data_IF_622357577470
#
_entry.id   IF_622357577470
#
_cell.length_a   1.000
_cell.length_b   1.000
_cell.length_c   1.000
_cell.angle_alpha   90.00
_cell.angle_beta   90.00
_cell.angle_gamma   90.00
#
_symmetry.space_group_name_H-M   'P 1'
#
loop_
_entity.id
_entity.type
_entity.pdbx_description
1 polymer ?
#
# COMPACT_ATOMS: atom_id res chain seq x y z
N UNK A 1 -40.88 5.97 -22.19
CA UNK A 1 -39.29 6.72 -22.12
C UNK A 1 -38.74 5.73 -20.86
N UNK A 2 -37.43 5.39 -21.19
CA UNK A 2 -36.59 4.36 -20.30
C UNK A 2 -35.91 5.47 -19.48
N UNK A 3 -36.09 5.32 -17.90
CA UNK A 3 -35.57 6.13 -17.00
C UNK A 3 -33.56 6.46 -17.26
N UNK A 4 -33.25 7.17 -16.50
CA UNK A 4 -31.89 7.31 -17.18
C UNK A 4 -31.24 6.10 -16.63
N UNK A 5 -32.00 5.43 -15.16
CA UNK A 5 -31.64 4.44 -14.60
C UNK A 5 -31.46 2.94 -15.16
N UNK A 6 -32.63 3.16 -15.83
CA UNK A 6 -32.89 1.54 -16.67
C UNK A 6 -31.63 1.47 -17.57
N UNK A 7 -31.05 2.53 -18.36
CA UNK A 7 -30.22 2.61 -19.38
C UNK A 7 -28.79 2.42 -19.01
N UNK A 8 -28.69 3.05 -17.45
CA UNK A 8 -27.49 2.78 -16.66
C UNK A 8 -26.96 1.51 -16.49
N UNK A 9 -27.79 0.81 -16.20
CA UNK A 9 -28.32 -0.65 -15.65
C UNK A 9 -28.09 -1.57 -16.84
N UNK A 10 -28.21 -1.24 -17.89
CA UNK A 10 -27.84 -1.74 -19.44
C UNK A 10 -26.68 -2.34 -19.78
N UNK A 11 -25.99 -1.07 -19.20
CA UNK A 11 -23.81 -0.83 -19.23
C UNK A 11 -23.37 -1.19 -18.64
N UNK A 12 -23.75 -2.03 -17.43
CA UNK A 12 -23.01 -2.35 -16.12
C UNK A 12 -23.42 -3.67 -16.17
N UNK A 13 -22.21 -4.48 -16.21
CA UNK A 13 -22.73 -6.44 -16.08
C UNK A 13 -23.05 -6.46 -14.63
N UNK A 14 -24.00 -6.26 -14.04
CA UNK A 14 -23.74 -6.91 -12.65
C UNK A 14 -23.63 -7.77 -12.11
N UNK A 15 -23.89 -8.93 -13.32
CA UNK A 15 -23.38 -10.45 -12.61
C UNK A 15 -21.73 -10.47 -12.32
N UNK A 16 -21.03 -10.11 -13.55
CA UNK A 16 -19.90 -9.72 -13.49
C UNK A 16 -18.94 -9.30 -12.08
N UNK A 17 -19.83 -7.83 -11.68
CA UNK A 17 -19.64 -6.61 -10.78
C UNK A 17 -20.06 -7.70 -9.40
N UNK A 18 -20.90 -8.73 -9.07
CA UNK A 18 -21.13 -9.26 -7.83
C UNK A 18 -19.64 -10.47 -7.97
N UNK A 19 -19.91 -10.99 -9.17
CA UNK A 19 -18.97 -12.12 -9.36
C UNK A 19 -17.20 -11.39 -8.39
N UNK A 20 -17.25 -10.60 -8.70
CA UNK A 20 -15.98 -9.97 -8.81
C UNK A 20 -15.73 -9.31 -7.58
N UNK A 21 -16.81 -8.79 -6.48
CA UNK A 21 -16.71 -7.86 -5.22
C UNK A 21 -16.71 -10.03 -4.34
N UNK A 22 -17.46 -11.20 -4.86
CA UNK A 22 -17.19 -11.89 -3.67
C UNK A 22 -15.76 -12.46 -3.69
N UNK A 23 -15.27 -12.75 -5.07
CA UNK A 23 -13.53 -13.08 -4.77
C UNK A 23 -12.59 -12.25 -3.68
N UNK A 24 -13.35 -10.78 -4.04
CA UNK A 24 -12.36 -9.90 -3.00
C UNK A 24 -12.91 -10.09 -1.98
N UNK A 25 -13.88 -10.50 -1.47
CA UNK A 25 -14.77 -11.03 0.20
C UNK A 25 -13.90 -12.04 0.65
N UNK A 26 -13.81 -13.12 -0.22
CA UNK A 26 -12.89 -14.71 0.04
C UNK A 26 -11.44 -13.82 0.15
N UNK A 27 -11.15 -13.22 -0.03
CA UNK A 27 -9.75 -13.45 0.23
C UNK A 27 -9.56 -13.19 1.80
N UNK A 28 -8.12 -13.72 2.32
CA UNK A 28 -8.41 -13.94 3.89
C UNK A 28 -7.78 -13.46 4.65
N UNK A 29 -7.15 -12.27 4.14
CA UNK A 29 -6.59 -10.75 4.64
C UNK A 29 -7.51 -9.71 4.73
N UNK A 30 -8.61 -9.54 3.58
CA UNK A 30 -10.07 -9.10 3.20
C UNK A 30 -10.97 -9.53 4.89
N UNK A 31 -11.40 -10.61 4.94
CA UNK A 31 -12.40 -11.31 5.81
C UNK A 31 -11.49 -10.89 6.95
N UNK A 32 -10.40 -11.26 7.39
CA UNK A 32 -10.13 -10.66 8.76
C UNK A 32 -10.09 -9.03 8.92
N UNK A 33 -9.47 -8.29 8.03
CA UNK A 33 -9.69 -7.08 7.96
C UNK A 33 -11.02 -6.78 8.89
N UNK A 34 -12.32 -7.35 8.06
CA UNK A 34 -13.57 -7.26 7.75
C UNK A 34 -13.91 -7.45 9.66
N UNK A 35 -13.68 -8.47 9.70
CA UNK A 35 -13.63 -9.50 11.00
C UNK A 35 -13.08 -8.53 12.41
N UNK A 36 -11.45 -8.08 12.07
CA UNK A 36 -11.10 -7.26 13.25
C UNK A 36 -11.97 -6.11 13.27
N UNK A 37 -12.53 -4.92 12.27
CA UNK A 37 -12.94 -4.13 12.35
C UNK A 37 -14.52 -3.85 12.38
N UNK A 38 -15.02 -4.88 12.92
CA UNK A 38 -16.50 -5.32 12.91
C UNK A 38 -17.50 -4.47 11.55
N UNK A 39 -16.84 -4.52 10.57
CA UNK A 39 -17.49 -4.03 9.36
C UNK A 39 -19.05 -3.90 9.51
N UNK A 40 -19.98 -3.37 9.67
CA UNK A 40 -21.17 -3.82 8.57
C UNK A 40 -21.43 -4.04 7.18
N UNK A 41 -22.49 -4.53 6.77
CA UNK A 41 -22.74 -4.86 5.06
C UNK A 41 -22.53 -3.48 4.58
N UNK A 42 -23.14 -2.00 5.14
CA UNK A 42 -22.75 -1.23 4.17
C UNK A 42 -21.57 -0.64 4.44
N UNK A 43 -21.20 -0.66 5.48
CA UNK A 43 -19.75 -0.25 5.39
C UNK A 43 -18.50 -1.03 4.19
N UNK A 44 -18.61 -2.13 4.19
CA UNK A 44 -17.94 -3.28 3.56
C UNK A 44 -18.62 -2.93 2.22
N UNK A 45 -19.77 -2.95 1.47
CA UNK A 45 -20.36 -2.35 0.44
C UNK A 45 -19.29 -0.93 -0.45
N UNK A 46 -19.38 -0.12 0.69
CA UNK A 46 -18.97 1.11 0.36
C UNK A 46 -17.33 1.08 -0.02
N UNK A 47 -16.98 -0.33 0.67
CA UNK A 47 -15.04 -0.17 0.81
C UNK A 47 -14.68 -1.07 -0.63
N UNK A 48 -15.45 -1.75 -1.21
CA UNK A 48 -15.67 -2.79 -2.40
C UNK A 48 -14.05 -2.15 -2.93
N UNK A 49 -14.45 -1.10 -3.66
CA UNK A 49 -13.07 -0.34 -4.91
C UNK A 49 -12.07 -0.52 -3.88
N UNK A 50 -11.80 -0.27 -2.38
CA UNK A 50 -10.71 -0.33 -1.56
C UNK A 50 -9.94 -1.36 -1.41
N UNK A 51 -10.83 -2.55 -1.14
CA UNK A 51 -10.16 -3.75 -0.97
C UNK A 51 -9.61 -4.72 -2.29
N UNK A 52 -10.45 -3.87 -3.54
CA UNK A 52 -9.63 -4.48 -5.25
C UNK A 52 -8.66 -3.51 -4.87
N UNK A 53 -8.51 -2.46 -4.78
CA UNK A 53 -6.71 -1.55 -5.25
C UNK A 53 -5.75 -2.54 -4.09
N UNK A 54 -6.49 -2.80 -3.09
CA UNK A 54 -5.23 -3.51 -1.91
C UNK A 54 -4.98 -5.11 -3.01
N UNK A 55 -5.72 -5.82 -2.87
CA UNK A 55 -5.28 -7.00 -3.60
C UNK A 55 -4.67 -6.68 -4.94
N UNK A 56 -4.57 -5.62 -5.99
CA UNK A 56 -4.10 -5.66 -7.04
C UNK A 56 -2.78 -4.95 -7.00
N UNK A 57 -2.68 -4.09 -5.55
CA UNK A 57 -1.28 -3.57 -5.17
C UNK A 57 -0.13 -4.41 -4.38
N UNK A 58 -1.20 -5.08 -4.02
CA UNK A 58 -0.39 -6.22 -2.70
C UNK A 58 -0.09 -7.49 -3.96
N UNK A 59 -0.68 -8.09 -4.65
CA UNK A 59 -0.30 -8.92 -6.04
C UNK A 59 1.23 -8.32 -6.82
N UNK A 60 1.15 -7.38 -7.02
CA UNK A 60 1.87 -6.45 -7.94
C UNK A 60 3.43 -6.16 -6.74
N UNK A 61 3.25 -5.82 -5.71
CA UNK A 61 4.21 -6.06 -4.17
C UNK A 61 5.12 -7.33 -4.16
N UNK A 62 4.06 -8.29 -3.78
CA UNK A 62 4.65 -9.56 -3.69
C UNK A 62 5.29 -10.48 -4.74
N UNK A 63 5.01 -9.91 -6.17
CA UNK A 63 5.53 -10.14 -7.30
C UNK A 63 6.65 -9.61 -7.96
N UNK A 64 6.99 -8.63 -7.25
CA UNK A 64 8.22 -7.67 -7.37
C UNK A 64 8.03 -6.52 -9.04
N UNK A 65 6.38 -6.54 -8.78
CA UNK A 65 6.03 -5.12 -10.34
C UNK A 65 6.27 -4.37 -9.69
N UNK A 66 6.01 -3.26 -10.64
CA UNK A 66 5.90 -2.24 -10.60
C UNK A 66 5.02 -1.55 -9.80
N UNK A 67 5.05 -1.24 -8.55
CA UNK A 67 3.72 0.08 -7.72
C UNK A 67 3.19 0.40 -8.07
N UNK A 68 2.13 1.28 -7.30
CA UNK A 68 1.79 2.64 -7.40
C UNK A 68 3.20 3.57 -7.26
N UNK A 69 3.74 2.65 -5.81
CA UNK A 69 4.77 3.32 -4.87
C UNK A 69 5.81 2.91 -4.67
N UNK A 70 6.51 2.74 -5.35
CA UNK A 70 8.17 1.80 -5.06
C UNK A 70 8.29 1.65 -4.02
N UNK A 71 8.79 0.35 -3.08
CA UNK A 71 9.48 0.15 -2.13
C UNK A 71 8.78 0.68 -0.70
N UNK A 72 7.39 1.19 -1.09
CA UNK A 72 6.38 0.63 -0.17
C UNK A 72 5.22 -0.41 -0.33
N UNK A 73 4.83 -0.83 0.52
CA UNK A 73 4.24 -1.96 1.17
C UNK A 73 2.09 -1.51 0.94
N UNK A 74 1.37 -2.02 0.43
CA UNK A 74 0.02 -1.20 0.63
C UNK A 74 -0.49 -2.10 1.93
N UNK A 75 -1.30 -1.27 2.56
CA UNK A 75 -1.97 -1.72 4.06
C UNK A 75 -3.65 -0.89 4.03
N UNK A 76 -4.06 -2.11 4.56
CA UNK A 76 -5.84 -1.36 4.58
C UNK A 76 -5.89 -1.03 5.92
N UNK A 77 -6.48 0.61 6.46
CA UNK A 77 -6.76 0.83 7.12
C UNK A 77 -8.37 0.87 7.31
N UNK A 78 -8.90 1.45 8.49
CA UNK A 78 -10.33 1.25 8.88
C UNK A 78 -10.19 3.43 8.91
N UNK A 79 -10.76 4.02 8.33
CA UNK A 79 -11.04 5.41 8.01
C UNK A 79 -12.69 5.67 7.87
N UNK A 80 -13.32 5.93 8.73
CA UNK A 80 -14.21 6.53 9.05
C UNK A 80 -15.78 5.82 8.96
N UNK A 81 -15.66 4.72 8.59
CA UNK A 81 -16.77 3.68 8.47
C UNK A 81 -16.55 3.24 6.98
N UNK A 82 -15.73 3.21 6.50
CA UNK A 82 -14.74 2.28 5.33
C UNK A 82 -13.28 1.91 5.41
N UNK A 83 -12.78 1.44 4.35
CA UNK A 83 -11.47 0.60 4.74
C UNK A 83 -11.13 1.60 3.53
N UNK A 84 -9.65 2.11 3.87
CA UNK A 84 -9.00 2.91 2.99
C UNK A 84 -7.31 1.94 2.41
N UNK A 85 -6.72 2.10 1.59
CA UNK A 85 -5.47 1.84 1.15
C UNK A 85 -4.14 3.03 1.72
N UNK A 86 -3.38 2.77 2.50
CA UNK A 86 -2.02 3.34 2.70
C UNK A 86 -1.18 2.94 2.54
N UNK A 87 0.13 3.41 1.82
CA UNK A 87 1.30 2.68 1.53
C UNK A 87 2.53 3.35 2.93
N UNK A 88 2.67 2.09 3.19
CA UNK A 88 4.09 1.80 4.44
C UNK A 88 5.49 1.83 3.41
N UNK A 89 6.33 2.22 3.98
CA UNK A 89 7.72 2.19 4.21
C UNK A 89 8.41 0.80 3.83
N UNK A 90 8.96 0.50 3.13
CA UNK A 90 9.28 -1.00 3.67
C UNK A 90 10.53 -1.13 3.75
N UNK A 91 11.26 -1.72 5.08
CA UNK A 91 12.56 -1.63 6.05
C UNK A 91 13.61 -1.77 5.03
N UNK A 92 13.69 -1.76 3.73
CA UNK A 92 14.70 -2.06 2.72
C UNK A 92 14.51 0.30 2.65
N UNK A 93 13.75 0.66 2.04
CA UNK A 93 13.67 1.91 1.95
C UNK A 93 13.84 2.87 3.27
N UNK A 94 13.59 2.24 4.34
CA UNK A 94 13.71 3.23 6.35
C UNK A 94 15.62 2.65 6.13
N UNK A 95 16.01 1.40 5.94
CA UNK A 95 17.52 1.15 5.74
C UNK A 95 18.11 1.93 5.23
N UNK A 96 18.17 1.97 3.82
CA UNK A 96 18.50 3.19 2.93
C UNK A 96 18.49 4.89 3.11
N UNK A 97 17.15 5.01 3.89
CA UNK A 97 17.43 6.65 4.33
C UNK A 97 17.89 7.15 5.68
N UNK A 98 17.89 5.58 6.46
CA UNK A 98 18.76 6.15 8.23
C UNK A 98 20.27 6.18 7.17
N UNK A 99 20.95 4.93 6.00
CA UNK A 99 22.13 5.25 5.73
C UNK A 99 22.11 6.68 5.01
N UNK A 100 21.13 7.23 4.51
CA UNK A 100 21.57 8.53 3.42
C UNK A 100 21.51 9.74 4.87
N UNK A 101 20.64 9.74 5.79
CA UNK A 101 20.44 10.44 7.02
C UNK A 101 21.86 10.59 8.03
N UNK A 102 22.52 9.23 8.35
CA UNK A 102 23.93 8.81 9.07
C UNK A 102 24.77 9.78 7.72
N UNK A 103 24.75 9.87 6.72
CA UNK A 103 25.82 10.46 5.77
C UNK A 103 25.81 11.74 5.59
N UNK A 104 24.83 12.37 5.80
CA UNK A 104 24.45 13.78 5.20
C UNK A 104 24.48 14.40 7.09
N UNK A 105 24.37 13.79 7.86
CA UNK A 105 24.68 14.47 9.30
C UNK A 105 26.55 14.21 9.48
N UNK A 106 27.23 13.39 8.92
CA UNK A 106 29.08 12.90 8.91
C UNK A 106 29.31 14.11 7.96
N UNK A 107 28.50 14.92 7.17
CA UNK A 107 29.00 15.74 6.21
C UNK A 107 29.01 16.77 6.78
N UNK A 108 27.78 16.94 7.25
CA UNK A 108 27.26 18.67 8.07
C UNK A 108 28.13 18.76 9.19
N UNK A 109 28.29 17.82 10.05
CA UNK A 109 29.29 17.21 11.43
C UNK A 109 30.78 17.45 11.45
N UNK A 110 30.74 17.27 10.90
CA UNK A 110 32.52 16.70 10.35
C UNK A 110 33.29 18.05 10.39
N UNK A 111 34.18 18.07 11.26
CA UNK A 111 35.71 19.01 11.38
C UNK A 111 36.60 18.59 10.28
N UNK A 112 36.49 16.78 10.25
CA UNK A 112 37.13 16.21 9.78
C UNK A 112 36.47 16.54 7.84
N UNK A 113 37.41 17.26 7.60
CA UNK A 113 37.51 17.19 6.08
C UNK A 113 38.58 16.35 4.93
N UNK A 114 39.08 15.20 5.97
CA UNK A 114 39.77 13.94 5.51
C UNK A 114 38.81 13.02 4.70
N UNK A 115 38.52 13.22 3.45
CA UNK A 115 38.27 11.46 2.93
C UNK A 115 38.41 10.60 2.89
N UNK A 116 39.40 10.21 3.59
CA UNK A 116 40.15 9.05 3.87
C UNK A 116 39.40 8.30 5.50
N UNK A 117 39.28 9.24 5.91
CA UNK A 117 38.72 8.98 6.95
C UNK A 117 36.89 8.75 7.11
N UNK A 118 36.45 9.21 5.98
CA UNK A 118 35.44 9.28 5.89
C UNK A 118 34.13 8.12 4.85
N UNK A 119 35.24 7.55 3.99
CA UNK A 119 35.21 6.70 3.18
C UNK A 119 35.68 5.04 4.56
N UNK A 120 36.46 5.02 5.07
CA UNK A 120 36.57 3.98 5.93
C UNK A 120 35.50 3.55 7.10
N UNK A 121 35.23 5.07 7.53
CA UNK A 121 33.94 4.75 8.59
C UNK A 121 32.46 4.55 7.37
N UNK A 122 32.33 4.73 6.79
CA UNK A 122 31.07 4.21 5.39
C UNK A 122 31.59 3.24 5.46
N UNK A 123 32.85 2.13 4.97
CA UNK A 123 32.68 1.18 4.53
C UNK A 123 32.61 -0.30 6.15
N UNK A 124 33.09 0.61 6.92
CA UNK A 124 32.55 -0.43 8.33
C UNK A 124 31.64 -0.58 8.72
N UNK A 125 30.45 0.69 8.16
CA UNK A 125 29.02 0.87 8.83
C UNK A 125 27.79 -0.18 7.34
N UNK A 126 28.68 0.06 6.31
CA UNK A 126 28.14 -0.82 5.15
C UNK A 126 28.05 -2.41 5.23
N UNK A 127 28.96 -3.17 5.96
CA UNK A 127 29.17 -4.43 6.15
C UNK A 127 28.29 -5.13 7.38
#
# INVERSE_FOLDING_TARGET
MESIGDVIGKFVDINKFNAMTDKVITCPEIEKFISDNKMTSDEVSKSYSKFYEYLKEKNKFDNNEKTALSGHEPFLIMNCGYADVVYRETEEVIKRRKKAEFVKRLNRNSIVRDMTIKKQVLKILIQ
#
